data_IF_515925535904
#
_entry.id   IF_515925535904
#
_cell.length_a   1.000
_cell.length_b   1.000
_cell.length_c   1.000
_cell.angle_alpha   90.00
_cell.angle_beta   90.00
_cell.angle_gamma   90.00
#
_symmetry.space_group_name_H-M   'P 1'
#
loop_
_entity.id
_entity.type
_entity.pdbx_description
1 polymer ?
#
# COMPACT_ATOMS: atom_id res chain seq x y z
N UNK A 1 -22.72 -2.74 -23.77
CA UNK A 1 -22.85 -2.57 -22.53
C UNK A 1 -22.23 -3.72 -21.58
N UNK A 2 -21.39 -3.24 -20.75
CA UNK A 2 -21.27 -4.21 -19.66
C UNK A 2 -22.29 -4.31 -18.21
N UNK A 3 -22.92 -3.52 -17.94
CA UNK A 3 -23.66 -3.04 -17.12
C UNK A 3 -22.73 -2.31 -15.84
N UNK A 4 -23.31 -2.28 -14.94
CA UNK A 4 -22.58 -1.45 -13.46
C UNK A 4 -21.15 -2.25 -13.07
N UNK A 5 -20.27 -2.01 -13.60
CA UNK A 5 -19.10 -2.60 -12.65
C UNK A 5 -17.61 -1.75 -12.28
N UNK A 6 -16.97 -1.71 -11.22
CA UNK A 6 -15.75 -1.31 -11.23
C UNK A 6 -14.52 -1.45 -11.82
N UNK A 7 -14.63 -1.06 -12.98
CA UNK A 7 -13.63 -1.17 -14.17
C UNK A 7 -12.65 0.39 -14.53
N UNK A 8 -12.15 0.86 -13.26
CA UNK A 8 -10.70 1.71 -12.91
C UNK A 8 -9.52 1.08 -13.22
N UNK A 9 -9.12 1.07 -14.30
CA UNK A 9 -7.68 0.55 -14.38
C UNK A 9 -7.10 1.74 -14.57
N UNK A 10 -5.20 1.63 -14.63
CA UNK A 10 -4.73 0.65 -13.12
C UNK A 10 -5.25 0.90 -11.74
N UNK A 11 -5.20 -0.13 -11.22
CA UNK A 11 -5.37 0.26 -9.37
C UNK A 11 -4.04 0.28 -9.00
N UNK A 12 -3.93 1.19 -7.88
CA UNK A 12 -2.44 0.71 -7.12
C UNK A 12 -2.27 -0.83 -6.20
N UNK A 13 -1.00 -1.11 -6.03
CA UNK A 13 -1.05 -2.33 -5.17
C UNK A 13 -0.22 -1.91 -4.00
N UNK A 14 -1.12 -1.69 -3.15
CA UNK A 14 -0.76 -1.53 -1.53
C UNK A 14 -0.55 -2.11 -0.78
N UNK A 15 0.65 -2.06 0.43
CA UNK A 15 0.81 -3.22 1.29
C UNK A 15 0.80 -2.54 2.72
N UNK A 16 -0.50 -3.22 3.35
CA UNK A 16 -0.92 -2.41 4.58
C UNK A 16 -0.05 -3.43 5.38
N UNK A 17 0.16 -2.77 6.28
CA UNK A 17 0.94 -3.33 7.75
C UNK A 17 0.58 -2.56 8.77
N UNK A 18 0.10 -3.44 9.57
CA UNK A 18 -0.56 -3.31 11.33
C UNK A 18 0.36 -4.31 12.13
N UNK A 19 0.20 -3.58 13.48
CA UNK A 19 0.66 -4.63 14.50
C UNK A 19 -0.57 -5.08 15.09
N UNK A 20 -0.98 -6.72 15.79
CA UNK A 20 -1.64 -6.97 17.17
C UNK A 20 -1.94 -6.91 17.95
N UNK A 21 -3.09 -7.17 18.72
CA UNK A 21 -2.57 -6.97 20.10
C UNK A 21 -1.48 -7.75 20.53
N UNK A 22 -0.75 -8.32 20.18
CA UNK A 22 0.31 -9.31 20.95
C UNK A 22 1.59 -8.48 20.18
N UNK A 23 1.50 -7.02 19.46
CA UNK A 23 2.67 -6.68 19.07
C UNK A 23 3.10 -7.79 17.35
N UNK A 24 2.47 -8.39 17.19
CA UNK A 24 2.72 -9.26 15.75
C UNK A 24 2.70 -8.58 14.24
N UNK A 25 3.52 -8.12 13.74
CA UNK A 25 3.21 -8.03 11.87
C UNK A 25 2.49 -8.60 11.34
N UNK A 26 1.61 -7.88 10.74
CA UNK A 26 0.54 -8.49 9.92
C UNK A 26 0.47 -7.46 8.72
N UNK A 27 0.64 -8.05 7.05
CA UNK A 27 0.36 -6.96 6.09
C UNK A 27 -1.09 -7.88 5.22
N UNK A 28 -1.42 -6.82 4.76
CA UNK A 28 -2.20 -7.25 3.46
C UNK A 28 -2.36 -6.33 2.11
N UNK A 29 -2.69 -7.46 0.69
CA UNK A 29 -2.58 -6.19 0.08
C UNK A 29 -3.95 -5.56 -0.48
N UNK A 30 -3.78 -4.88 -0.64
CA UNK A 30 -5.30 -3.63 -0.97
C UNK A 30 -5.01 -3.05 -2.25
N UNK A 31 -6.66 -3.37 -3.33
CA UNK A 31 -6.05 -2.23 -5.00
C UNK A 31 -7.47 -1.29 -4.45
N UNK A 32 -7.99 -1.58 -3.82
CA UNK A 32 -9.27 -0.27 -3.61
C UNK A 32 -8.92 0.84 -3.14
N UNK A 33 -8.52 1.78 -3.17
CA UNK A 33 -8.54 2.94 -2.35
C UNK A 33 -7.66 4.16 -3.48
N UNK A 34 -6.80 5.29 -2.65
CA UNK A 34 -6.14 6.28 -3.37
C UNK A 34 -5.86 7.17 -2.87
N UNK A 35 -5.32 7.99 -3.27
CA UNK A 35 -4.64 9.65 -2.32
C UNK A 35 -5.75 10.05 -3.17
N UNK A 36 -6.61 10.97 -1.64
CA UNK A 36 -7.87 11.76 -1.83
C UNK A 36 -7.66 13.02 -0.97
N UNK A 37 -6.23 13.59 -0.88
CA UNK A 37 -6.03 15.01 -0.16
C UNK A 37 -4.48 15.27 -0.26
N UNK A 38 -3.92 16.22 0.11
CA UNK A 38 -2.26 16.82 0.14
C UNK A 38 -1.77 15.26 0.75
N UNK A 39 -2.41 14.98 2.00
CA UNK A 39 -2.18 14.08 2.73
C UNK A 39 -2.72 13.03 3.21
N UNK A 40 -3.71 12.45 2.59
CA UNK A 40 -4.53 11.99 3.08
C UNK A 40 -4.80 10.71 1.74
N UNK A 41 -4.77 9.36 2.51
CA UNK A 41 -5.11 7.93 1.68
C UNK A 41 -6.66 7.61 2.14
N UNK A 42 -7.23 6.71 1.72
CA UNK A 42 -8.55 5.89 1.53
C UNK A 42 -8.42 4.69 1.24
N UNK A 43 -9.07 4.07 1.53
CA UNK A 43 -9.58 2.39 1.24
C UNK A 43 -10.89 1.77 1.80
N UNK A 44 -10.77 1.24 1.10
CA UNK A 44 -12.05 -0.15 1.25
C UNK A 44 -11.69 -1.43 1.82
N UNK A 45 -11.55 -1.69 2.81
CA UNK A 45 -11.26 -2.93 3.28
C UNK A 45 -12.62 -3.45 3.88
N UNK A 46 -12.70 -4.91 3.25
CA UNK A 46 -13.80 -5.66 4.30
C UNK A 46 -13.34 -6.05 5.23
N UNK A 47 -13.99 -7.03 6.30
CA UNK A 47 -13.75 -7.39 7.59
C UNK A 47 -12.43 -8.31 7.32
N UNK A 48 -11.26 -8.22 7.91
CA UNK A 48 -10.10 -8.72 8.17
C UNK A 48 -9.51 -8.59 8.97
N UNK A 49 -7.99 -9.51 9.86
CA UNK A 49 -7.18 -9.02 10.94
C UNK A 49 -6.55 -7.62 10.84
N UNK A 50 -6.21 -6.97 9.34
CA UNK A 50 -5.83 -5.81 9.11
C UNK A 50 -6.60 -4.90 9.61
N UNK A 51 -8.26 -4.67 9.99
CA UNK A 51 -8.65 -3.63 9.89
C UNK A 51 -8.84 -3.82 11.58
N UNK A 52 -9.22 -5.17 11.92
CA UNK A 52 -9.35 -4.78 13.78
C UNK A 52 -8.17 -4.36 14.10
N UNK A 53 -6.82 -4.82 13.67
CA UNK A 53 -5.31 -4.12 13.92
C UNK A 53 -5.48 -2.52 13.96
N UNK A 54 -6.04 -2.07 12.83
CA UNK A 54 -5.87 -0.90 12.13
C UNK A 54 -6.88 0.52 13.38
N UNK A 55 -7.83 -0.69 13.88
CA UNK A 55 -9.11 -0.36 15.30
C UNK A 55 -8.33 -0.06 16.35
N UNK A 56 -7.56 -1.17 16.57
CA UNK A 56 -7.22 -1.29 17.39
C UNK A 56 -6.03 -0.34 17.69
N UNK A 57 -4.99 -0.04 17.05
CA UNK A 57 -3.48 0.85 17.14
C UNK A 57 -3.88 2.09 16.68
N UNK A 58 -5.00 2.22 15.64
CA UNK A 58 -5.53 3.50 15.14
C UNK A 58 -4.16 4.20 14.06
N UNK A 59 -3.61 3.11 13.54
CA UNK A 59 -2.18 3.16 12.67
C UNK A 59 -1.66 2.48 11.94
N UNK A 60 -1.38 2.83 10.91
CA UNK A 60 -1.24 1.44 9.98
C UNK A 60 0.21 2.15 8.73
N UNK A 61 0.89 1.35 8.02
CA UNK A 61 2.06 1.60 6.68
C UNK A 61 1.16 1.38 5.78
N UNK A 62 1.31 1.89 4.94
CA UNK A 62 0.89 1.72 3.15
C UNK A 62 2.61 1.38 2.44
N UNK A 63 3.25 0.28 1.96
CA UNK A 63 4.23 0.62 0.97
C UNK A 63 3.60 0.02 -0.40
N UNK A 64 4.07 0.17 -1.05
CA UNK A 64 4.03 0.19 -2.69
C UNK A 64 4.83 -1.27 -3.07
N UNK A 65 3.76 -2.07 -3.66
CA UNK A 65 4.38 -3.21 -3.85
C UNK A 65 5.00 -2.91 -5.20
N UNK A 66 5.73 -3.40 -5.95
CA UNK A 66 7.07 -3.62 -6.74
C UNK A 66 7.34 -5.19 -7.58
N UNK A 67 7.77 -5.29 -8.58
CA UNK A 67 7.94 -6.47 -9.36
C UNK A 67 8.50 -7.56 -8.68
N UNK A 68 9.73 -7.17 -8.19
CA UNK A 68 10.61 -8.48 -7.52
C UNK A 68 9.80 -8.75 -6.66
N UNK A 69 9.05 -8.39 -5.60
CA UNK A 69 7.88 -9.07 -4.51
C UNK A 69 6.82 -9.34 -4.67
N UNK A 70 6.31 -9.12 -6.28
CA UNK A 70 4.93 -9.16 -6.52
C UNK A 70 4.19 -10.74 -5.93
N UNK A 71 5.17 -11.49 -6.17
CA UNK A 71 4.44 -13.20 -5.63
C UNK A 71 4.57 -13.05 -4.10
N UNK A 72 5.06 -12.35 -3.60
CA UNK A 72 5.03 -12.08 -1.80
C UNK A 72 3.87 -11.59 -1.43
N UNK A 73 3.63 -10.04 -2.52
CA UNK A 73 3.03 -9.27 -1.95
C UNK A 73 1.72 -9.84 -2.47
N UNK A 74 1.30 -11.03 -3.71
CA UNK A 74 -0.07 -11.51 -3.51
C UNK A 74 -0.51 -12.58 -2.89
N UNK A 75 0.58 -13.15 -2.10
CA UNK A 75 0.45 -14.04 -1.18
C UNK A 75 0.07 -13.23 0.30
N UNK A 76 0.33 -12.71 0.79
CA UNK A 76 -0.17 -11.77 1.92
C UNK A 76 -1.47 -11.36 1.89
N UNK A 77 -1.67 -11.16 0.47
CA UNK A 77 -3.45 -10.70 0.03
C UNK A 77 -4.37 -12.19 0.25
N UNK A 78 -3.91 -13.08 -0.04
CA UNK A 78 -4.83 -14.26 -0.46
C UNK A 78 -4.86 -15.09 1.28
N UNK A 79 -3.82 -15.22 2.02
CA UNK A 79 -3.87 -15.76 2.69
C UNK A 79 -4.28 -14.31 4.35
N UNK A 80 -4.86 -15.12 5.20
CA UNK A 80 -5.53 -14.38 6.65
C UNK A 80 -4.39 -14.89 7.40
N UNK A 81 -3.49 -13.76 8.30
CA UNK A 81 -3.32 -14.25 8.98
C UNK A 81 -4.08 -15.02 10.48
N UNK A 82 -5.21 -14.93 10.52
CA UNK A 82 -6.32 -15.62 11.45
C UNK A 82 -5.67 -17.50 11.18
N UNK A 83 -5.97 -17.36 9.60
CA UNK A 83 -5.36 -18.99 9.45
C UNK A 83 -4.10 -19.34 9.07
N UNK A 84 -3.31 -18.79 9.54
CA UNK A 84 -1.74 -18.53 8.56
C UNK A 84 -0.91 -17.44 9.63
N UNK A 85 -0.79 -17.76 10.67
CA UNK A 85 0.02 -16.81 11.60
C UNK A 85 1.26 -16.72 11.53
N UNK A 86 2.46 -17.49 10.22
CA UNK A 86 3.49 -17.74 10.24
C UNK A 86 3.71 -16.93 8.53
N UNK A 87 2.34 -16.07 8.05
CA UNK A 87 2.54 -15.75 6.47
C UNK A 87 3.24 -14.70 6.30
N UNK A 88 3.82 -14.10 7.49
CA UNK A 88 5.08 -12.78 6.71
C UNK A 88 6.50 -13.82 6.68
N UNK A 89 6.54 -14.29 7.64
CA UNK A 89 7.69 -15.95 7.66
C UNK A 89 8.09 -16.27 5.90
N UNK A 90 6.80 -16.99 6.30
CA UNK A 90 6.67 -17.52 4.73
C UNK A 90 6.50 -17.05 3.15
N UNK A 91 6.10 -15.48 3.58
CA UNK A 91 6.18 -14.63 2.20
C UNK A 91 7.89 -13.67 2.48
N UNK A 92 8.73 -14.25 3.07
CA UNK A 92 9.91 -14.09 3.12
C UNK A 92 9.84 -12.39 3.21
N UNK A 93 9.01 -11.71 4.45
CA UNK A 93 8.89 -10.22 4.57
C UNK A 93 9.65 -10.02 5.71
N UNK A 94 10.54 -9.40 6.16
CA UNK A 94 10.87 -8.94 7.25
C UNK A 94 10.06 -7.50 7.71
N UNK A 95 9.95 -6.84 9.22
CA UNK A 95 9.80 -5.89 9.36
C UNK A 95 10.99 -4.94 10.51
N UNK A 96 10.57 -4.05 10.53
CA UNK A 96 11.23 -2.93 11.35
C UNK A 96 9.94 -1.85 12.09
N UNK A 97 9.38 -1.43 13.30
CA UNK A 97 8.76 -0.67 13.61
C UNK A 97 9.01 1.18 12.70
N UNK A 98 7.85 1.54 12.58
CA UNK A 98 7.86 2.67 12.09
C UNK A 98 8.38 4.22 13.63
N UNK A 99 9.36 5.03 13.28
CA UNK A 99 9.39 5.60 13.99
C UNK A 99 7.98 6.80 14.24
N UNK A 100 7.23 6.78 13.65
CA UNK A 100 6.03 7.95 13.65
C UNK A 100 5.11 7.47 13.90
N UNK A 101 4.54 6.01 13.76
CA UNK A 101 3.13 5.55 13.97
C UNK A 101 3.56 3.78 14.55
N UNK A 102 2.73 3.70 15.45
CA UNK A 102 2.83 2.39 16.04
C UNK A 102 2.16 0.96 14.96
N UNK A 103 2.61 0.97 13.66
CA UNK A 103 2.68 0.10 12.89
C UNK A 103 4.28 -0.22 12.10
N UNK A 104 3.99 -1.66 11.58
CA UNK A 104 5.76 -2.10 11.06
C UNK A 104 5.69 -1.39 9.74
N UNK A 105 6.96 -1.03 9.51
CA UNK A 105 7.49 -1.09 7.79
C UNK A 105 8.32 -2.29 7.60
N UNK A 106 7.54 -2.70 6.03
CA UNK A 106 8.47 -3.91 5.48
C UNK A 106 9.59 -3.13 5.03
N UNK A 107 10.73 -4.15 5.13
CA UNK A 107 11.72 -4.20 4.68
C UNK A 107 12.52 -4.17 3.23
N UNK A 108 11.54 -5.00 2.67
CA UNK A 108 11.82 -5.32 1.41
C UNK A 108 11.06 -4.20 0.13
N UNK A 109 10.39 -3.69 0.42
CA UNK A 109 9.89 -2.66 -0.08
C UNK A 109 10.00 -1.37 0.21
N UNK A 110 10.70 -0.67 -1.31
CA UNK A 110 11.44 0.34 -0.89
C UNK A 110 10.80 1.84 -0.69
N UNK A 111 9.37 1.63 -1.17
CA UNK A 111 8.21 3.12 -0.42
C UNK A 111 7.33 2.43 0.32
N UNK A 112 7.32 3.45 1.91
CA UNK A 112 6.32 3.45 2.30
C UNK A 112 5.77 4.51 3.02
N UNK A 113 4.57 5.02 3.14
CA UNK A 113 3.87 5.88 3.89
C UNK A 113 3.33 5.58 5.11
N UNK A 114 3.91 6.49 6.27
CA UNK A 114 3.39 5.86 7.64
C UNK A 114 1.92 6.70 8.23
N UNK A 115 1.00 6.41 8.55
CA UNK A 115 -0.66 6.80 8.37
C UNK A 115 -1.19 6.75 9.99
N UNK A 116 -1.65 7.68 10.11
CA UNK A 116 -2.75 7.40 11.58
C UNK A 116 -4.50 7.62 10.91
N UNK A 117 -4.79 6.23 11.43
CA UNK A 117 -6.24 6.29 11.05
C UNK A 117 -7.02 7.68 11.60
N UNK A 118 -7.59 8.48 10.40
CA UNK A 118 -8.57 9.83 10.77
C UNK A 118 -10.02 9.54 10.93
N UNK A 119 -10.59 8.73 10.39
CA UNK A 119 -12.15 8.63 10.11
C UNK A 119 -12.19 7.09 9.74
N UNK A 120 -13.16 6.15 9.85
CA UNK A 120 -13.97 5.00 8.96
C UNK A 120 -15.42 5.47 8.94
N UNK A 121 -15.51 5.54 7.60
CA UNK A 121 -16.32 6.13 6.72
C UNK A 121 -17.16 4.78 6.24
N UNK A 122 -18.97 4.73 6.75
CA UNK A 122 -19.67 3.96 6.52
C UNK A 122 -19.29 2.29 7.03
N UNK A 123 -18.48 2.06 7.93
CA UNK A 123 -17.80 0.90 8.40
C UNK A 123 -16.63 -0.09 7.87
N UNK A 124 -16.80 0.34 6.95
CA UNK A 124 -15.43 -0.29 5.46
C UNK A 124 -14.43 0.47 4.98
N UNK A 125 -14.70 1.67 4.93
CA UNK A 125 -13.96 2.61 4.18
C UNK A 125 -12.77 3.63 5.33
N UNK A 126 -11.26 3.08 5.49
CA UNK A 126 -10.54 4.15 6.19
C UNK A 126 -9.88 4.86 5.34
N UNK A 127 -10.07 6.15 6.34
CA UNK A 127 -9.26 7.39 5.77
C UNK A 127 -8.16 7.13 6.81
N UNK A 128 -7.03 7.93 6.01
CA UNK A 128 -5.76 7.34 7.05
C UNK A 128 -5.10 9.12 6.73
N UNK A 129 -4.35 9.72 7.30
CA UNK A 129 -3.58 10.73 7.67
C UNK A 129 -1.95 10.50 7.09
N UNK A 130 -1.66 10.60 6.44
CA UNK A 130 -0.02 10.30 5.78
C UNK A 130 0.69 11.31 6.98
N UNK A 131 1.35 10.97 7.71
CA UNK A 131 2.03 11.40 8.23
C UNK A 131 3.81 11.73 8.34
N UNK A 132 4.30 10.64 7.88
CA UNK A 132 6.00 10.60 7.09
C UNK A 132 5.71 9.59 5.68
N UNK A 133 6.72 9.96 4.93
CA UNK A 133 7.00 9.10 3.59
C UNK A 133 8.52 8.59 4.07
N UNK A 134 8.43 6.91 3.87
CA UNK A 134 10.30 6.36 3.86
C UNK A 134 10.31 5.98 2.99
N UNK A 135 11.45 6.53 2.16
CA UNK A 135 12.20 5.62 0.44
C UNK A 135 13.53 5.43 1.00
N UNK A 136 13.63 3.89 0.52
CA UNK A 136 14.92 3.58 0.23
C UNK A 136 15.94 4.68 -0.59
N UNK A 137 17.08 4.41 -0.18
CA UNK A 137 18.13 5.35 -0.71
C UNK A 137 18.62 4.32 -2.39
N UNK A 138 17.97 3.27 -2.22
CA UNK A 138 18.20 2.65 -3.94
C UNK A 138 17.18 3.06 -4.93
N UNK A 139 15.87 3.71 -4.62
CA UNK A 139 15.12 4.55 -5.46
C UNK A 139 15.24 5.42 -5.71
N UNK A 140 16.26 6.34 -4.68
CA UNK A 140 16.79 8.19 -4.95
C UNK A 140 17.48 8.57 -6.11
N UNK A 141 17.39 9.26 -6.94
CA UNK A 141 18.41 9.78 -7.68
C UNK A 141 19.40 10.44 -7.08
N UNK A 142 20.16 11.13 -7.74
CA UNK A 142 21.26 12.51 -7.10
C UNK A 142 20.78 13.72 -6.24
N UNK A 143 19.83 13.84 -7.13
CA UNK A 143 18.59 14.78 -6.65
C UNK A 143 18.20 14.30 -5.21
N UNK A 144 17.84 13.38 -4.70
CA UNK A 144 17.55 13.00 -3.67
C UNK A 144 15.50 12.46 -4.03
N UNK A 145 15.11 12.84 -5.19
CA UNK A 145 13.69 12.21 -5.21
C UNK A 145 13.68 11.02 -6.08
N UNK A 146 12.48 10.30 -6.16
CA UNK A 146 12.04 8.83 -6.30
C UNK A 146 12.41 8.82 -7.95
N UNK A 147 12.99 7.70 -8.35
CA UNK A 147 13.31 7.25 -9.62
C UNK A 147 12.64 5.63 -9.91
N UNK A 148 12.10 5.60 -11.43
CA UNK A 148 11.30 4.62 -11.50
C UNK A 148 12.08 3.69 -11.94
N UNK A 149 13.34 4.06 -12.45
CA UNK A 149 14.56 2.66 -13.15
C UNK A 149 14.77 1.90 -12.09
N UNK A 150 14.47 2.10 -10.89
CA UNK A 150 15.00 1.55 -9.73
C UNK A 150 13.81 1.09 -8.59
N UNK A 151 12.26 1.87 -8.97
CA UNK A 151 11.83 1.47 -8.23
C UNK A 151 10.59 0.09 -8.51
N UNK A 152 10.75 0.23 -9.82
CA UNK A 152 9.88 -1.16 -10.74
C UNK A 152 8.11 -1.25 -9.89
N UNK A 153 7.59 -0.26 -9.23
CA UNK A 153 6.37 -0.53 -8.93
C UNK A 153 4.96 -1.08 -9.76
N UNK A 154 4.52 -1.57 -9.06
CA UNK A 154 3.32 -2.73 -10.15
C UNK A 154 1.61 -2.35 -9.88
N UNK A 155 1.07 -2.33 -10.65
CA UNK A 155 -0.71 -2.08 -10.68
C UNK A 155 -1.07 -3.62 -11.05
N UNK A 156 -2.45 -3.31 -10.71
CA UNK A 156 -3.76 -4.21 -10.56
C UNK A 156 -4.56 -3.77 -11.79
N UNK A 157 -4.64 -5.10 -12.46
CA UNK A 157 -5.72 -4.91 -13.51
C UNK A 157 -6.84 -5.75 -12.99
N UNK A 158 -8.14 -4.71 -12.67
CA UNK A 158 -9.18 -5.47 -12.37
C UNK A 158 -10.09 -5.79 -13.35
N UNK A 159 -9.77 -5.97 -14.33
CA UNK A 159 -10.68 -6.64 -15.66
C UNK A 159 -9.89 -8.27 -15.89
N UNK A 160 -8.64 -8.00 -15.94
CA UNK A 160 -8.28 -9.66 -16.44
C UNK A 160 -7.13 -10.31 -14.34
N UNK A 161 -7.58 -9.65 -13.76
CA UNK A 161 -7.41 -9.99 -12.20
C UNK A 161 -5.60 -9.55 -12.07
N UNK A 162 -4.99 -9.06 -12.76
CA UNK A 162 -3.19 -9.82 -13.30
C UNK A 162 -2.86 -8.48 -12.52
N UNK A 163 -1.26 -8.32 -12.07
CA UNK A 163 -0.33 -7.46 -11.80
C UNK A 163 0.34 -7.45 -13.21
N UNK A 164 0.89 -5.88 -12.91
CA UNK A 164 1.47 -5.32 -14.53
C UNK A 164 2.41 -3.76 -13.79
N UNK A 165 3.73 -4.55 -14.50
CA UNK A 165 4.62 -3.28 -13.99
C UNK A 165 4.45 -2.04 -14.36
N UNK A 166 4.76 -1.40 -14.16
CA UNK A 166 4.91 0.08 -15.31
C UNK A 166 5.78 -0.01 -16.20
N UNK A 167 5.06 0.60 -17.61
CA UNK A 167 6.22 0.74 -19.11
C UNK A 167 7.00 2.07 -19.02
N UNK A 168 7.45 2.43 -19.89
CA UNK A 168 8.56 3.55 -19.79
C UNK A 168 7.57 5.04 -20.01
N UNK A 169 7.93 6.04 -19.59
CA UNK A 169 7.68 7.33 -19.38
C UNK A 169 7.17 7.80 -20.66
N UNK A 170 5.85 8.23 -21.18
CA UNK A 170 5.46 8.37 -22.36
C UNK A 170 5.03 10.10 -22.55
N UNK A 171 4.82 10.94 -21.83
CA UNK A 171 5.20 12.26 -21.85
C UNK A 171 5.46 12.52 -20.16
N UNK A 172 6.22 13.72 -20.36
CA UNK A 172 6.56 14.63 -19.10
C UNK A 172 5.46 15.89 -18.84
N UNK A 173 4.83 15.76 -17.87
CA UNK A 173 3.89 16.67 -17.59
C UNK A 173 4.91 18.44 -17.34
N UNK A 174 4.72 19.34 -18.37
CA UNK A 174 5.95 20.61 -18.24
C UNK A 174 5.05 21.41 -18.45
N UNK A 175 3.85 21.72 -18.39
CA UNK A 175 2.87 23.05 -18.21
C UNK A 175 2.44 22.69 -17.07
N UNK A 176 1.98 24.16 -16.60
CA UNK A 176 1.13 24.21 -15.10
C UNK A 176 -0.07 23.75 -15.25
N UNK A 177 -0.65 23.35 -14.11
CA UNK A 177 -2.36 23.03 -14.86
C UNK A 177 -2.89 24.02 -14.85
N UNK A 178 -3.89 24.34 -15.45
CA UNK A 178 -4.88 25.28 -16.56
C UNK A 178 -5.20 25.78 -14.77
N UNK A 179 -5.57 26.91 -14.41
CA UNK A 179 -5.71 27.38 -12.69
C UNK A 179 -6.75 27.57 -13.34
N UNK A 180 -8.30 26.94 -12.81
CA UNK A 180 -9.73 26.87 -12.80
C UNK A 180 -10.21 28.28 -12.73
#
# INVERSE_FOLDING_TARGET
NLGAKPMLVPQPVMMIGTYDADGNANVMNAAWGGIVGANEIIFDLGSHKTTENIKLNKAFTVAIADAEHVAACDYVGIVSANDEPDKMKKADFTTRKSEFVNAPVINELSLTMECKLKEIIDGDKFLGEIVNVVADDRILGDDGEITYEEFHPIVFDTIGHGYFALGDSCLLYTSPSPRD
#
